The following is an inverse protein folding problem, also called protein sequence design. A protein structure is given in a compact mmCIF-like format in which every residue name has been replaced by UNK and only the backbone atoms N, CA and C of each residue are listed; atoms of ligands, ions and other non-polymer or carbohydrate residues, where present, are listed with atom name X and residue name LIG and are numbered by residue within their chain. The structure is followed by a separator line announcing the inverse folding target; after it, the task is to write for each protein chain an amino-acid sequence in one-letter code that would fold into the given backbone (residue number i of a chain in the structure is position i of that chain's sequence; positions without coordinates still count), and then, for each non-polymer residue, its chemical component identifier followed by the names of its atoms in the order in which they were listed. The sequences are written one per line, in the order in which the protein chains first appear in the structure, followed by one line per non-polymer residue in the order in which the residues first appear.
data_IF_836327372252
#
_entry.id   IF_836327372252
#
_cell.length_a   1.000
_cell.length_b   1.000
_cell.length_c   1.000
_cell.angle_alpha   90.00
_cell.angle_beta   90.00
_cell.angle_gamma   90.00
#
_symmetry.space_group_name_H-M   'P 1'
#
loop_
_entity.id
_entity.type
_entity.pdbx_description
1 polymer ?
#
# COMPACT_ATOMS: atom_id res chain seq x y z
N UNK A 1 11.19 -5.33 -23.82
CA UNK A 1 10.26 -5.34 -23.14
C UNK A 1 10.05 -6.35 -21.97
N UNK A 2 10.88 -6.27 -20.80
CA UNK A 2 10.19 -7.01 -19.38
C UNK A 2 10.67 -6.37 -18.17
N UNK A 3 10.63 -4.65 -18.22
CA UNK A 3 11.06 -4.30 -17.33
C UNK A 3 10.19 -2.93 -16.16
N UNK A 4 9.78 -3.83 -15.73
CA UNK A 4 8.66 -3.47 -14.32
C UNK A 4 8.22 -4.23 -13.28
N UNK A 5 8.75 -5.05 -13.56
CA UNK A 5 8.53 -6.40 -12.23
C UNK A 5 8.95 -6.08 -11.02
N UNK A 6 8.76 -5.09 -10.21
CA UNK A 6 9.53 -4.48 -8.86
C UNK A 6 8.74 -4.13 -8.21
N UNK A 7 7.37 -3.38 -8.00
CA UNK A 7 6.43 -3.21 -6.86
C UNK A 7 5.76 -4.66 -7.16
N UNK A 8 5.85 -5.73 -8.88
CA UNK A 8 5.36 -6.84 -8.68
C UNK A 8 6.20 -7.87 -7.80
N UNK A 9 7.11 -7.73 -7.10
CA UNK A 9 7.85 -8.20 -6.63
C UNK A 9 7.83 -8.68 -5.23
N UNK A 10 7.49 -7.74 -4.46
CA UNK A 10 6.66 -7.71 -3.17
C UNK A 10 5.72 -8.12 -3.15
N UNK A 11 4.93 -7.77 -4.34
CA UNK A 11 3.46 -8.55 -4.44
C UNK A 11 3.69 -10.20 -5.16
N UNK A 12 5.04 -10.50 -5.59
CA UNK A 12 4.99 -11.89 -5.97
C UNK A 12 5.50 -12.86 -5.04
N UNK A 13 6.08 -12.50 -3.93
CA UNK A 13 6.47 -13.60 -2.86
C UNK A 13 5.17 -13.02 -1.82
N UNK A 14 4.93 -12.18 -1.35
CA UNK A 14 3.05 -11.64 -1.23
C UNK A 14 2.06 -12.56 -2.04
N UNK A 15 2.11 -12.54 -3.43
CA UNK A 15 1.23 -13.40 -4.43
C UNK A 15 1.41 -15.29 -4.25
N UNK A 16 2.85 -15.35 -3.95
CA UNK A 16 2.92 -17.17 -4.41
C UNK A 16 2.28 -17.31 -2.74
N UNK A 17 2.81 -16.68 -1.96
CA UNK A 17 1.88 -17.04 -1.21
C UNK A 17 0.53 -16.93 -0.40
N UNK A 18 0.08 -15.59 -1.14
CA UNK A 18 -1.50 -15.60 -0.62
C UNK A 18 -2.36 -15.99 -2.25
N UNK A 19 -1.80 -16.58 -3.11
CA UNK A 19 -2.71 -17.35 -4.41
C UNK A 19 -2.51 -18.58 -3.83
N UNK A 20 -1.41 -18.97 -2.88
CA UNK A 20 -0.97 -20.12 -2.63
C UNK A 20 -2.14 -20.48 -1.08
N UNK A 21 -2.39 -19.71 -0.52
CA UNK A 21 -3.36 -19.45 0.47
C UNK A 21 -4.84 -19.46 0.17
N UNK A 22 -5.20 -18.61 -0.92
CA UNK A 22 -6.14 -18.10 -1.28
C UNK A 22 -6.88 -19.88 -2.04
N UNK A 23 -6.30 -20.58 -2.59
CA UNK A 23 -6.03 -21.57 -3.55
C UNK A 23 -6.94 -22.35 -2.20
N UNK A 24 -5.72 -22.54 -1.04
CA UNK A 24 -6.22 -23.79 0.09
C UNK A 24 -7.03 -23.19 0.84
N UNK A 25 -7.32 -21.86 1.12
CA UNK A 25 -8.97 -21.71 1.16
C UNK A 25 -10.00 -22.45 0.12
N UNK A 26 -10.03 -22.14 -0.69
CA UNK A 26 -10.97 -22.47 -1.82
C UNK A 26 -10.90 -23.87 -1.81
N UNK A 27 -10.05 -24.75 -1.87
CA UNK A 27 -10.60 -26.29 -1.89
C UNK A 27 -10.75 -26.83 -0.57
N UNK A 28 -10.01 -25.81 0.94
CA UNK A 28 -10.68 -26.32 1.81
C UNK A 28 -12.38 -26.05 1.78
N UNK A 29 -12.72 -24.99 1.45
CA UNK A 29 -14.35 -24.86 1.00
C UNK A 29 -14.89 -26.12 0.53
N UNK A 30 -14.23 -26.53 -0.49
CA UNK A 30 -15.03 -27.56 -1.48
C UNK A 30 -14.57 -28.83 -0.42
N UNK A 31 -13.78 -29.33 0.47
CA UNK A 31 -13.62 -30.39 1.24
C UNK A 31 -14.82 -30.16 2.10
N UNK A 32 -14.46 -29.28 2.80
CA UNK A 32 -15.59 -28.98 3.91
C UNK A 32 -17.29 -29.57 3.52
N UNK A 33 -17.44 -28.81 2.65
CA UNK A 33 -18.52 -29.06 2.07
C UNK A 33 -19.04 -30.54 1.00
N UNK A 34 -18.27 -30.85 0.20
CA UNK A 34 -17.95 -32.43 0.70
C UNK A 34 -18.01 -33.26 1.62
N UNK A 35 -17.38 -32.84 2.38
CA UNK A 35 -17.52 -33.66 4.28
C UNK A 35 -18.91 -33.90 5.09
N UNK A 36 -19.69 -32.34 4.73
CA UNK A 36 -20.91 -32.23 5.25
C UNK A 36 -21.83 -33.09 4.23
N UNK A 37 -21.84 -32.75 2.97
CA UNK A 37 -22.59 -33.61 1.81
C UNK A 37 -22.58 -35.32 2.45
N UNK A 38 -21.57 -35.41 2.33
CA UNK A 38 -21.06 -37.31 2.44
C UNK A 38 -21.85 -37.47 4.48
N UNK A 39 -21.68 -36.53 5.22
CA UNK A 39 -21.88 -36.76 6.51
C UNK A 39 -23.42 -36.82 5.93
N UNK A 40 -24.32 -36.15 5.38
CA UNK A 40 -25.90 -36.32 5.39
C UNK A 40 -26.08 -37.58 4.65
N UNK A 41 -25.50 -38.12 3.57
CA UNK A 41 -26.08 -38.87 2.40
C UNK A 41 -25.84 -40.22 3.44
N UNK A 42 -25.01 -40.30 4.49
CA UNK A 42 -24.27 -41.75 4.62
C UNK A 42 -25.24 -42.67 6.21
N UNK A 43 -25.58 -43.75 5.95
CA UNK A 43 -26.91 -44.23 6.43
C UNK A 43 -25.91 -44.28 8.16
N UNK A 44 -27.16 -44.07 9.03
CA UNK A 44 -26.63 -44.11 10.65
C UNK A 44 -26.15 -45.36 11.60
N UNK A 45 -24.86 -45.57 11.72
CA UNK A 45 -24.71 -46.67 12.66
C UNK A 45 -26.13 -47.20 12.97
N UNK A 46 -25.69 -48.62 13.46
CA UNK A 46 -26.30 -49.20 14.56
C UNK A 46 -25.75 -49.40 15.38
N UNK A 47 -26.16 -49.24 16.98
CA UNK A 47 -25.08 -49.63 18.35
C UNK A 47 -24.38 -48.28 18.65
N UNK A 48 -23.31 -48.24 19.93
CA UNK A 48 -22.76 -47.77 20.08
C UNK A 48 -21.10 -47.29 18.93
N UNK A 49 -20.85 -46.16 19.22
CA UNK A 49 -19.99 -45.54 18.03
C UNK A 49 -19.97 -43.89 18.05
N UNK A 50 -18.48 -43.81 17.92
CA UNK A 50 -18.09 -42.14 17.86
C UNK A 50 -19.19 -41.35 16.51
N UNK A 51 -19.76 -40.58 17.25
CA UNK A 51 -20.39 -39.33 15.92
C UNK A 51 -19.25 -39.33 14.96
N UNK A 52 -19.35 -39.16 13.54
CA UNK A 52 -18.87 -38.61 12.59
C UNK A 52 -18.79 -37.20 12.72
N UNK A 53 -17.85 -36.30 12.15
CA UNK A 53 -17.62 -34.70 12.51
C UNK A 53 -16.76 -34.33 11.46
N UNK A 54 -17.03 -32.90 11.44
CA UNK A 54 -15.88 -32.77 10.62
C UNK A 54 -15.04 -31.05 11.73
N UNK A 55 -14.17 -31.51 11.76
CA UNK A 55 -12.82 -31.00 13.33
C UNK A 55 -12.35 -29.64 12.72
N UNK A 56 -13.01 -29.07 11.19
CA UNK A 56 -12.07 -27.70 11.00
C UNK A 56 -10.52 -28.47 9.83
N UNK A 57 -10.33 -29.49 10.33
CA UNK A 57 -9.36 -30.03 9.70
C UNK A 57 -9.40 -30.77 8.64
N UNK A 58 -10.25 -32.32 8.89
CA UNK A 58 -10.69 -33.56 8.66
C UNK A 58 -11.64 -33.74 8.93
N UNK A 59 -12.22 -34.83 7.47
CA UNK A 59 -13.61 -35.55 7.45
C UNK A 59 -13.64 -36.82 8.21
N UNK A 60 -14.16 -36.79 9.34
CA UNK A 60 -13.78 -37.99 9.92
C UNK A 60 -15.41 -38.82 10.08
N UNK A 61 -15.48 -40.22 9.84
CA UNK A 61 -16.55 -40.76 9.37
C UNK A 61 -16.86 -41.76 11.01
N UNK A 62 -17.84 -42.34 11.43
CA UNK A 62 -18.16 -42.84 12.44
C UNK A 62 -17.35 -44.11 12.86
N UNK A 63 -16.87 -43.74 13.99
CA UNK A 63 -15.61 -44.83 14.53
C UNK A 63 -15.92 -45.65 15.76
N UNK A 64 -15.00 -46.78 15.45
CA UNK A 64 -15.82 -47.96 15.88
C UNK A 64 -15.39 -47.91 17.42
N UNK A 65 -16.01 -48.07 18.47
CA UNK A 65 -15.51 -48.08 20.03
C UNK A 65 -14.28 -48.50 20.54
N UNK A 66 -12.98 -48.06 21.08
CA UNK A 66 -11.87 -48.54 21.33
C UNK A 66 -11.10 -48.80 20.26
N UNK A 67 -11.11 -48.05 19.33
CA UNK A 67 -10.33 -48.43 17.99
C UNK A 67 -9.89 -46.68 17.25
N UNK A 68 -8.95 -46.78 16.78
CA UNK A 68 -8.37 -45.88 15.88
C UNK A 68 -9.18 -46.16 14.49
N UNK A 69 -9.33 -44.51 14.44
CA UNK A 69 -10.36 -44.57 13.01
C UNK A 69 -9.10 -43.38 12.40
N UNK A 70 -8.44 -44.31 11.05
CA UNK A 70 -7.99 -43.55 10.03
C UNK A 70 -8.71 -42.79 8.78
N UNK A 71 -8.10 -41.31 8.47
CA UNK A 71 -8.44 -40.93 7.30
C UNK A 71 -7.72 -40.36 6.25
N UNK A 72 -6.96 -40.58 5.19
CA UNK A 72 -6.30 -39.63 4.62
C UNK A 72 -6.06 -38.17 4.36
N UNK A 73 -4.69 -37.97 4.31
CA UNK A 73 -4.90 -35.95 4.20
C UNK A 73 -5.60 -35.34 3.17
N UNK A 74 -5.95 -34.37 3.77
CA UNK A 74 -6.88 -33.96 3.65
C UNK A 74 -6.30 -33.42 1.73
N UNK A 75 -6.85 -33.27 0.80
CA UNK A 75 -6.54 -32.91 -0.44
C UNK A 75 -6.14 -31.30 -0.79
N UNK A 76 -6.44 -30.17 0.49
CA UNK A 76 -6.50 -29.05 -0.04
C UNK A 76 -5.55 -28.18 0.15
N UNK A 77 -3.85 -29.26 1.06
CA UNK A 77 -3.15 -29.15 1.75
C UNK A 77 -2.26 -28.55 0.68
N UNK A 78 -1.63 -27.11 0.70
CA UNK A 78 -0.12 -26.81 -0.44
C UNK A 78 0.83 -27.99 -0.73
N UNK A 79 0.99 -28.60 0.15
CA UNK A 79 1.93 -30.04 -0.20
C UNK A 79 1.43 -31.67 -0.17
N UNK A 80 0.02 -31.50 -0.60
CA UNK A 80 -0.76 -32.31 -0.10
C UNK A 80 -0.20 -33.80 -1.25
N UNK A 81 0.44 -32.91 -2.44
CA UNK A 81 1.18 -33.92 -3.65
C UNK A 81 2.28 -34.54 -2.54
N UNK A 82 3.04 -34.34 -1.43
CA UNK A 82 4.11 -34.71 -1.14
C UNK A 82 3.51 -35.92 0.35
N UNK A 83 2.42 -35.48 1.08
CA UNK A 83 1.58 -36.07 1.97
C UNK A 83 0.95 -36.77 1.69
N UNK A 84 0.58 -37.67 -0.37
CA UNK A 84 -0.93 -38.15 -0.17
C UNK A 84 -1.21 -39.59 0.16
N UNK A 85 0.31 -39.85 1.03
CA UNK A 85 -0.35 -40.95 1.06
C UNK A 85 0.19 -41.41 2.69
N UNK A 86 -0.02 -39.88 3.41
CA UNK A 86 -0.13 -40.32 4.65
C UNK A 86 -1.56 -40.16 5.09
N UNK A 87 -1.67 -40.64 6.74
CA UNK A 87 -2.79 -40.84 7.07
C UNK A 87 -2.98 -40.01 8.69
N UNK A 88 -3.82 -39.46 8.37
CA UNK A 88 -4.32 -39.11 10.17
C UNK A 88 -5.01 -39.99 10.94
N UNK A 89 -5.00 -40.23 12.26
CA UNK A 89 -5.31 -40.55 12.80
C UNK A 89 -6.22 -40.36 14.33
N UNK A 90 -7.61 -40.83 14.66
CA UNK A 90 -7.75 -40.31 15.79
C UNK A 90 -8.83 -41.09 16.19
N UNK A 91 -8.62 -41.63 17.67
CA UNK A 91 -8.89 -42.58 18.96
C UNK A 91 -10.62 -42.50 19.13
N UNK A 92 -11.60 -43.07 18.95
CA UNK A 92 -12.64 -43.68 19.50
C UNK A 92 -12.58 -44.05 20.72
N UNK A 93 -13.56 -43.71 22.14
CA UNK A 93 -13.35 -44.47 23.03
C UNK A 93 -14.50 -45.29 23.41
N UNK A 94 -13.65 -46.15 24.52
CA UNK A 94 -15.06 -47.86 24.82
C UNK A 94 -16.54 -47.09 25.23
N UNK A 95 -16.55 -45.79 25.91
CA UNK A 95 -17.68 -44.85 25.49
C UNK A 95 -18.33 -44.18 24.59
N UNK A 96 -18.24 -44.52 23.34
CA UNK A 96 -18.67 -43.72 22.18
C UNK A 96 -18.41 -42.32 22.00
N UNK A 97 -17.54 -42.02 22.94
CA UNK A 97 -17.17 -40.99 22.49
C UNK A 97 -15.39 -40.50 21.99
N UNK A 98 -15.26 -39.37 21.16
CA UNK A 98 -13.96 -39.09 20.72
C UNK A 98 -13.13 -38.85 22.05
N UNK A 99 -11.80 -39.32 22.08
CA UNK A 99 -10.74 -39.21 22.94
C UNK A 99 -10.56 -37.59 22.71
N UNK A 100 -10.41 -37.03 23.84
CA UNK A 100 -10.15 -35.32 23.91
C UNK A 100 -8.81 -35.40 24.50
N UNK A 101 -7.99 -34.27 23.74
CA UNK A 101 -6.40 -33.87 24.23
C UNK A 101 -6.76 -32.87 25.43
N UNK A 102 -5.60 -32.09 25.61
CA UNK A 102 -5.09 -31.44 26.55
C UNK A 102 -6.35 -30.15 26.68
N UNK A 103 -6.54 -29.84 25.81
CA UNK A 103 -7.84 -28.32 25.43
C UNK A 103 -8.67 -28.85 25.04
N UNK A 104 -9.52 -29.84 25.65
CA UNK A 104 -11.09 -30.12 25.31
C UNK A 104 -11.11 -30.28 23.97
N UNK A 105 -10.42 -30.37 22.87
CA UNK A 105 -10.68 -30.79 22.00
C UNK A 105 -10.76 -32.02 21.41
N UNK A 106 -10.96 -32.91 20.30
CA UNK A 106 -10.58 -34.43 20.44
C UNK A 106 -9.33 -34.19 19.73
N UNK A 107 -8.16 -35.23 20.53
CA UNK A 107 -6.97 -35.55 20.19
C UNK A 107 -6.81 -36.34 18.70
N UNK A 108 -6.17 -36.04 17.90
CA UNK A 108 -5.65 -36.19 16.61
C UNK A 108 -4.09 -36.62 16.24
N UNK A 109 -3.12 -37.40 15.64
CA UNK A 109 -2.75 -37.40 15.09
C UNK A 109 -2.20 -37.39 13.52
N UNK A 110 -1.75 -35.61 13.79
CA UNK A 110 -1.44 -35.13 12.14
C UNK A 110 0.11 -35.32 11.68
N UNK A 111 0.97 -36.15 12.20
CA UNK A 111 2.75 -35.93 12.13
C UNK A 111 2.62 -36.38 10.53
N UNK A 112 1.40 -37.03 9.87
CA UNK A 112 1.92 -37.58 8.13
C UNK A 112 1.97 -36.81 7.18
N UNK A 113 0.93 -35.55 7.82
CA UNK A 113 0.76 -34.39 6.56
C UNK A 113 1.33 -33.17 7.34
N UNK A 114 1.96 -32.62 7.97
CA UNK A 114 2.87 -32.13 8.17
C UNK A 114 3.95 -31.63 6.77
N UNK A 115 3.78 -30.73 6.68
CA UNK A 115 5.10 -30.34 5.33
C UNK A 115 6.42 -30.25 5.92
N UNK A 116 7.59 -31.18 6.00
CA UNK A 116 8.88 -31.90 6.56
C UNK A 116 10.02 -30.20 5.91
N UNK A 117 9.11 -29.30 4.94
CA UNK A 117 9.97 -28.48 3.97
C UNK A 117 10.28 -26.90 5.30
N UNK A 118 11.53 -27.32 5.82
CA UNK A 118 12.39 -26.42 5.98
C UNK A 118 12.46 -25.46 5.49
N UNK A 119 11.96 -24.08 5.61
CA UNK A 119 11.65 -23.07 5.13
C UNK A 119 13.40 -22.58 5.20
N UNK A 120 13.07 -22.48 3.98
CA UNK A 120 14.63 -22.49 3.28
C UNK A 120 15.37 -20.81 4.09
N UNK A 121 16.54 -20.84 4.28
CA UNK A 121 17.39 -19.50 5.19
C UNK A 121 17.25 -18.02 3.73
N UNK A 122 17.13 -18.24 2.81
CA UNK A 122 16.64 -17.47 1.47
C UNK A 122 14.96 -17.16 1.85
N UNK A 123 13.96 -17.79 2.17
CA UNK A 123 12.58 -17.36 2.13
C UNK A 123 12.80 -16.42 3.44
N UNK A 124 13.34 -16.75 4.31
CA UNK A 124 13.25 -16.14 6.18
C UNK A 124 13.86 -14.81 5.81
N UNK A 125 15.02 -14.92 4.79
CA UNK A 125 15.78 -13.63 4.78
C UNK A 125 15.13 -12.67 3.64
N UNK A 126 14.28 -13.15 2.55
CA UNK A 126 13.71 -12.38 2.02
C UNK A 126 12.64 -11.82 2.61
N UNK A 127 11.64 -12.37 3.61
CA UNK A 127 10.81 -12.25 4.61
C UNK A 127 10.82 -10.79 5.21
N UNK A 128 12.17 -10.91 5.92
CA UNK A 128 12.37 -10.06 6.64
C UNK A 128 12.96 -8.35 6.27
N UNK A 129 13.60 -8.72 4.91
CA UNK A 129 13.81 -7.66 4.01
C UNK A 129 12.64 -7.15 3.76
N UNK A 130 11.53 -7.91 3.27
CA UNK A 130 9.92 -7.39 2.80
C UNK A 130 9.56 -6.90 4.16
N UNK A 131 9.50 -6.82 5.52
CA UNK A 131 8.92 -6.65 6.44
C UNK A 131 9.93 -5.23 6.54
N UNK A 132 11.34 -4.72 6.68
CA UNK A 132 11.84 -4.42 7.15
C UNK A 132 11.35 -2.99 6.30
N UNK A 133 11.40 -2.99 4.68
CA UNK A 133 10.59 -1.95 3.47
C UNK A 133 9.57 -1.55 4.11
N UNK A 134 8.68 -2.06 4.70
CA UNK A 134 7.27 -1.80 5.30
C UNK A 134 7.20 -1.13 6.18
N UNK A 135 7.93 -1.60 6.92
CA UNK A 135 8.58 -0.28 8.52
C UNK A 135 8.81 0.89 7.78
N UNK A 136 9.83 0.70 6.83
CA UNK A 136 10.64 1.88 6.29
C UNK A 136 9.23 2.94 5.73
N UNK A 137 8.57 2.66 4.91
CA UNK A 137 7.53 3.17 4.21
C UNK A 137 6.59 3.61 5.24
N UNK A 138 6.16 2.65 5.85
CA UNK A 138 5.16 3.30 6.75
C UNK A 138 5.70 4.69 8.07
N UNK A 139 7.16 4.30 8.16
CA UNK A 139 7.05 5.47 9.67
C UNK A 139 7.31 6.79 8.24
N UNK A 140 8.03 6.41 7.13
CA UNK A 140 8.12 7.68 6.41
C UNK A 140 6.66 8.51 6.28
N UNK A 141 5.62 7.62 5.34
CA UNK A 141 4.33 8.00 5.37
C UNK A 141 3.65 8.49 6.47
N UNK A 142 3.75 8.35 7.85
CA UNK A 142 3.48 8.51 8.99
C UNK A 142 3.62 10.12 9.48
N UNK A 143 4.95 10.28 9.20
CA UNK A 143 5.84 11.40 9.54
C UNK A 143 5.40 12.34 8.45
N UNK A 144 5.44 12.41 7.13
CA UNK A 144 4.56 13.00 6.20
C UNK A 144 3.11 13.38 6.33
N UNK A 145 2.61 12.79 6.90
CA UNK A 145 1.31 12.60 7.26
C UNK A 145 1.05 14.17 8.20
N UNK A 146 1.67 13.56 9.29
CA UNK A 146 1.57 14.62 10.74
C UNK A 146 2.25 15.76 10.09
N UNK A 147 3.35 15.90 8.90
CA UNK A 147 3.62 16.97 9.18
C UNK A 147 2.78 17.86 8.33
N UNK A 148 2.25 17.00 6.81
CA UNK A 148 0.98 17.64 6.16
C UNK A 148 0.02 18.42 6.60
N UNK A 149 -0.38 17.78 7.74
CA UNK A 149 -2.15 18.09 8.78
C UNK A 149 -1.60 19.60 9.07
N UNK A 150 -0.41 19.55 9.87
CA UNK A 150 0.60 20.43 10.82
C UNK A 150 0.55 21.70 9.73
N UNK A 151 1.21 21.74 8.33
CA UNK A 151 0.86 22.57 7.19
C UNK A 151 0.01 22.71 6.97
N UNK A 152 -1.25 22.33 6.64
CA UNK A 152 -2.43 22.28 6.14
C UNK A 152 -3.19 23.63 7.50
N UNK A 153 -3.05 23.52 8.38
CA UNK A 153 -3.89 24.02 9.58
C UNK A 153 -3.08 24.89 9.67
N UNK A 154 -2.01 25.60 9.45
CA UNK A 154 -1.15 26.59 9.46
C UNK A 154 -1.63 27.22 8.15
N UNK A 155 -1.62 26.92 7.15
CA UNK A 155 -2.41 27.70 5.48
C UNK A 155 -3.57 27.99 5.75
N UNK A 156 -4.63 26.87 6.35
CA UNK A 156 -5.89 26.98 6.59
C UNK A 156 -6.19 27.88 7.82
N UNK A 157 -5.64 28.06 8.82
CA UNK A 157 -5.96 29.11 9.74
C UNK A 157 -5.48 30.33 9.80
N UNK A 158 -4.69 30.76 9.00
CA UNK A 158 -3.97 32.38 8.79
C UNK A 158 -4.39 32.59 7.41
N UNK A 159 -5.49 33.34 7.63
CA UNK A 159 -6.61 34.24 6.59
C UNK A 159 -5.51 34.65 5.56
N UNK A 160 -4.35 35.80 6.20
CA UNK A 160 -3.32 36.22 5.66
C UNK A 160 -2.50 35.45 4.36
N UNK A 161 -2.46 33.88 5.19
CA UNK A 161 -1.83 33.54 4.15
C UNK A 161 -2.57 32.75 2.72
N UNK A 162 -3.70 32.86 2.93
CA UNK A 162 -4.84 32.56 1.49
C UNK A 162 -4.61 33.22 0.52
N UNK A 163 -4.07 32.99 -0.11
CA UNK A 163 -3.54 32.96 -1.74
C UNK A 163 -3.95 32.34 -2.77
N UNK A 164 -3.75 32.95 -3.93
CA UNK A 164 -4.04 31.58 -4.87
C UNK A 164 -2.76 30.94 -4.71
N UNK A 165 -1.66 31.24 -4.58
CA UNK A 165 -0.36 30.03 -4.87
C UNK A 165 -0.40 29.04 -3.67
N UNK A 166 -0.53 29.67 -2.28
CA UNK A 166 -0.71 28.88 -1.48
C UNK A 166 -1.74 27.95 -1.45
N UNK A 167 -3.52 28.22 -2.04
CA UNK A 167 -4.21 27.52 -2.26
C UNK A 167 -3.54 26.16 -2.94
N UNK A 168 -3.22 26.59 -4.43
CA UNK A 168 -2.16 25.22 -5.36
C UNK A 168 -1.86 24.26 -4.01
N UNK A 169 -0.34 24.90 -3.58
CA UNK A 169 0.10 24.40 -2.24
C UNK A 169 -0.85 23.33 -1.46
N UNK A 170 -1.71 24.01 -0.51
CA UNK A 170 -2.13 23.15 0.20
C UNK A 170 -3.31 22.04 -0.35
N UNK A 171 -3.55 22.02 -1.66
CA UNK A 171 -4.10 21.01 -2.96
C UNK A 171 -3.24 19.99 -2.69
N UNK A 172 -2.00 20.61 -3.41
CA UNK A 172 -0.59 19.56 -3.15
C UNK A 172 -0.25 18.98 -2.18
N UNK A 173 -0.79 19.67 -0.62
CA UNK A 173 -0.58 19.06 0.74
C UNK A 173 -1.67 17.73 0.84
N UNK A 174 -2.86 18.50 0.42
CA UNK A 174 -3.98 17.31 0.29
C UNK A 174 -3.88 16.12 -0.21
N UNK A 175 -3.17 15.97 -1.31
CA UNK A 175 -2.96 14.79 -2.68
C UNK A 175 -2.02 14.33 -1.81
N UNK A 176 -0.76 15.17 -0.87
CA UNK A 176 0.20 14.20 -0.51
C UNK A 176 -0.26 13.13 0.56
N UNK A 177 -1.35 13.82 1.36
CA UNK A 177 -1.89 13.26 2.65
C UNK A 177 -3.04 12.37 2.50
N UNK A 178 -3.91 12.06 0.77
CA UNK A 178 -4.77 11.88 0.98
C UNK A 178 -3.96 10.05 0.45
N UNK A 179 -3.16 10.26 -0.61
CA UNK A 179 -1.69 9.50 -0.72
C UNK A 179 -1.70 8.49 0.24
N UNK A 180 -0.71 9.07 1.39
CA UNK A 180 0.02 8.81 2.49
C UNK A 180 -1.44 7.36 3.46
N UNK A 181 -2.66 8.28 3.71
CA UNK A 181 -3.80 7.99 3.92
C UNK A 181 -4.21 6.66 3.62
N UNK A 182 -4.26 6.92 2.39
CA UNK A 182 -4.94 5.31 1.27
C UNK A 182 -3.46 4.49 1.33
N UNK A 183 -2.82 4.42 1.10
CA UNK A 183 -1.60 3.21 1.81
C UNK A 183 -1.54 3.15 2.75
N UNK A 184 -1.61 3.65 4.08
CA UNK A 184 -1.42 2.97 5.49
C UNK A 184 -3.56 2.15 5.27
N UNK A 185 -4.40 2.51 4.99
CA UNK A 185 -5.39 1.76 5.25
C UNK A 185 -5.64 0.89 4.19
N UNK A 186 -4.79 0.77 3.23
CA UNK A 186 -4.62 -0.28 2.11
C UNK A 186 -4.07 -1.28 2.99
N UNK A 187 -2.85 -1.17 3.60
CA UNK A 187 -1.83 -2.16 4.34
C UNK A 187 -2.49 -2.86 5.33
N UNK A 188 -3.25 -1.55 6.23
CA UNK A 188 -3.73 -2.38 7.57
C UNK A 188 -4.70 -2.80 6.93
N UNK A 189 -5.56 -2.80 6.15
CA UNK A 189 -6.69 -3.93 5.44
C UNK A 189 -6.03 -5.14 4.68
N UNK A 190 -5.14 -5.05 4.14
CA UNK A 190 -3.95 -6.44 3.32
C UNK A 190 -3.43 -7.00 4.67
N UNK A 191 -2.97 -6.63 5.57
CA UNK A 191 -2.55 -7.04 7.20
C UNK A 191 -3.63 -7.90 7.71
N UNK A 192 -5.29 -7.20 7.53
CA UNK A 192 -6.04 -8.03 8.59
C UNK A 192 -6.35 -9.21 7.56
N UNK A 193 -6.48 -9.04 5.98
CA UNK A 193 -6.82 -10.12 5.25
C UNK A 193 -5.16 -11.41 5.61
N UNK A 194 -4.18 -10.55 5.01
CA UNK A 194 -3.00 -11.99 4.97
C UNK A 194 -1.86 -11.95 6.00
N UNK A 195 -2.09 -11.10 7.35
CA UNK A 195 -0.69 -10.59 7.99
C UNK A 195 -1.52 -11.79 9.68
N UNK A 196 -2.42 -12.44 9.36
CA UNK A 196 -2.62 -13.70 11.10
C UNK A 196 -1.74 -14.60 10.09
N UNK A 197 -0.62 -14.84 11.23
CA UNK A 197 0.19 -15.85 10.84
C UNK A 197 -1.07 -17.31 11.57
N UNK A 198 -1.28 -17.98 10.74
CA UNK A 198 -2.52 -18.99 10.77
C UNK A 198 -1.90 -20.18 11.60
N UNK A 199 -2.44 -20.19 12.44
CA UNK A 199 -1.76 -20.68 13.81
C UNK A 199 -3.06 -21.73 13.96
N UNK A 200 -4.11 -21.12 13.23
CA UNK A 200 -5.17 -22.00 13.54
C UNK A 200 -6.24 -22.13 12.97
N UNK A 201 -7.15 -23.20 12.01
CA UNK A 201 -7.75 -22.74 11.17
C UNK A 201 -9.41 -22.40 11.12
N UNK A 202 -9.60 -22.70 12.12
CA UNK A 202 -10.95 -21.28 12.82
C UNK A 202 -10.42 -19.80 11.96
N UNK A 203 -9.26 -19.23 11.82
CA UNK A 203 -8.80 -18.11 11.71
C UNK A 203 -9.16 -17.91 9.77
N UNK A 204 -9.13 -19.30 9.52
CA UNK A 204 -9.52 -18.88 7.97
C UNK A 204 -11.30 -18.43 7.54
N UNK A 205 -12.43 -18.32 8.63
CA UNK A 205 -13.58 -17.84 8.60
C UNK A 205 -13.67 -16.05 8.68
N UNK A 206 -12.82 -15.66 9.22
CA UNK A 206 -12.50 -14.58 8.90
C UNK A 206 -11.84 -13.61 7.69
N UNK A 207 -11.10 -14.56 7.01
CA UNK A 207 -10.07 -14.34 5.82
C UNK A 207 -11.21 -14.46 4.41
N UNK A 208 -12.66 -15.37 4.70
CA UNK A 208 -13.58 -15.56 4.12
C UNK A 208 -14.57 -14.50 3.56
N UNK A 209 -14.87 -13.61 4.69
CA UNK A 209 -15.85 -12.70 4.71
C UNK A 209 -15.74 -11.27 3.95
N UNK A 210 -16.79 -11.87 2.67
CA UNK A 210 -17.37 -10.92 2.16
C UNK A 210 -16.69 -9.20 2.06
N UNK A 211 -17.46 -8.85 3.25
CA UNK A 211 -17.48 -7.61 3.36
C UNK A 211 -15.32 -6.94 3.82
N UNK A 212 -14.78 -8.23 3.96
CA UNK A 212 -13.38 -7.44 4.21
C UNK A 212 -13.03 -8.02 2.29
N UNK A 213 -13.58 -8.47 1.56
CA UNK A 213 -13.06 -8.44 0.28
C UNK A 213 -13.25 -7.06 -0.68
N UNK A 214 -14.64 -6.51 -0.19
CA UNK A 214 -15.39 -5.21 -0.63
C UNK A 214 -14.34 -4.44 -0.08
N UNK A 215 -14.57 -4.58 1.03
CA UNK A 215 -13.51 -3.48 1.77
C UNK A 215 -11.64 -3.01 1.30
N UNK A 216 -11.19 -4.31 1.00
CA UNK A 216 -10.02 -4.51 -0.06
C UNK A 216 -10.02 -3.48 -0.97
N UNK A 217 -10.60 -3.88 -2.14
CA UNK A 217 -11.11 -3.81 -3.51
C UNK A 217 -11.19 -2.00 -3.00
N UNK A 218 -12.17 -1.61 -2.13
CA UNK A 218 -12.44 0.22 -2.16
C UNK A 218 -10.77 1.00 -2.25
N UNK A 219 -10.41 -0.12 -0.94
CA UNK A 219 -9.43 0.98 -0.72
C UNK A 219 -8.26 1.05 -1.46
N UNK A 220 -8.09 -0.31 -2.38
CA UNK A 220 -7.40 -0.14 -3.53
C UNK A 220 -7.65 1.01 -4.80
N UNK A 221 -8.84 0.72 -4.76
CA UNK A 221 -9.50 2.03 -5.77
C UNK A 221 -9.02 3.04 -5.17
N UNK A 222 -9.54 3.56 -4.05
CA UNK A 222 -8.83 4.94 -3.65
C UNK A 222 -7.41 5.16 -3.34
N UNK A 223 -6.50 3.95 -3.37
CA UNK A 223 -5.02 4.12 -3.40
C UNK A 223 -4.23 4.63 -5.00
N UNK A 224 -5.14 4.20 -5.87
CA UNK A 224 -5.00 4.33 -7.09
C UNK A 224 -5.38 5.53 -7.28
N UNK A 225 -6.97 6.06 -7.01
CA UNK A 225 -7.10 7.62 -7.21
C UNK A 225 -6.16 9.06 -6.69
N UNK A 226 -6.02 8.09 -5.35
CA UNK A 226 -4.40 9.27 -4.27
C UNK A 226 -3.77 9.33 -5.29
N UNK A 227 -2.90 8.41 -5.77
CA UNK A 227 -1.63 8.11 -6.53
C UNK A 227 -1.66 8.94 -8.20
N UNK A 228 -2.22 8.73 -8.31
CA UNK A 228 -2.86 9.70 -9.37
C UNK A 228 -3.32 11.21 -9.65
N UNK A 229 -3.75 11.15 -8.17
CA UNK A 229 -4.39 13.04 -7.86
C UNK A 229 -2.74 13.30 -7.49
N UNK A 230 -2.36 12.74 -7.00
CA UNK A 230 -1.02 13.48 -6.56
C UNK A 230 -0.13 13.85 -7.60
N UNK A 231 -0.02 13.18 -8.44
CA UNK A 231 0.59 12.70 -9.66
C UNK A 231 0.33 14.49 -10.52
N UNK A 232 -0.84 14.57 -10.78
CA UNK A 232 -1.52 15.81 -11.23
C UNK A 232 -1.61 16.97 -10.77
N UNK A 233 -1.48 16.67 -9.46
CA UNK A 233 -1.32 17.95 -8.86
C UNK A 233 -0.01 18.15 -8.61
N UNK A 234 1.06 17.63 -9.08
CA UNK A 234 2.48 18.22 -9.31
C UNK A 234 2.34 18.65 -10.79
N UNK A 235 2.17 18.20 -11.35
CA UNK A 235 1.69 18.85 -12.82
C UNK A 235 1.40 20.43 -12.69
N UNK A 236 -0.36 20.32 -12.47
CA UNK A 236 -0.89 21.96 -11.87
C UNK A 236 0.32 22.92 -11.32
N UNK A 237 1.04 21.89 -9.95
CA UNK A 237 2.09 23.10 -9.41
C UNK A 237 3.13 23.59 -10.80
N UNK A 238 3.73 22.38 -11.59
CA UNK A 238 4.52 22.54 -12.31
C UNK A 238 4.26 24.32 -13.38
N UNK A 239 2.81 23.63 -14.16
CA UNK A 239 2.22 24.36 -15.13
C UNK A 239 1.69 25.59 -14.28
N UNK A 240 1.71 25.92 -13.20
CA UNK A 240 1.23 27.66 -11.99
C UNK A 240 2.81 27.97 -12.39
N UNK A 241 3.82 27.39 -11.73
CA UNK A 241 5.40 28.22 -11.52
C UNK A 241 5.94 28.39 -12.86
N UNK A 242 5.59 27.44 -13.80
CA UNK A 242 5.64 28.09 -15.24
C UNK A 242 5.20 29.04 -15.56
N UNK A 243 4.03 29.44 -15.94
CA UNK A 243 2.81 30.35 -16.05
C UNK A 243 3.75 31.14 -15.07
N UNK A 244 4.05 31.51 -14.00
CA UNK A 244 4.24 32.73 -13.28
C UNK A 244 5.69 33.23 -13.99
N UNK A 245 6.84 32.14 -13.44
CA UNK A 245 8.39 32.58 -14.03
C UNK A 245 8.40 33.14 -15.48
N UNK A 246 7.79 32.48 -17.04
CA UNK A 246 7.85 32.86 -18.06
C UNK A 246 6.81 32.79 -18.90
N UNK A 247 5.30 32.92 -18.24
CA UNK A 247 4.36 33.64 -18.82
C UNK A 247 3.90 34.58 -18.08
N UNK A 248 4.52 35.83 -17.63
CA UNK A 248 4.68 36.68 -17.06
C UNK A 248 4.04 38.10 -17.75
N UNK A 249 3.94 37.86 -19.57
CA UNK A 249 3.32 38.44 -20.73
C UNK A 249 1.77 37.94 -20.54
N UNK A 250 1.03 37.31 -19.99
CA UNK A 250 -0.30 37.01 -20.69
C UNK A 250 -1.53 36.86 -19.32
N UNK A 251 -2.18 37.88 -19.28
CA UNK A 251 -3.36 38.03 -18.94
C UNK A 251 -3.66 37.82 -17.57
N UNK A 252 -4.64 38.33 -17.12
CA UNK A 252 -5.42 38.29 -15.72
C UNK A 252 -6.44 37.53 -15.52
N UNK A 253 -6.57 36.08 -16.67
CA UNK A 253 -7.82 35.50 -16.03
C UNK A 253 -7.33 34.84 -15.14
N UNK A 254 -8.20 34.43 -14.05
CA UNK A 254 -7.97 33.66 -12.75
C UNK A 254 -7.98 32.43 -13.51
N UNK A 255 -7.60 31.19 -13.88
CA UNK A 255 -7.85 29.72 -14.06
C UNK A 255 -7.88 29.06 -13.18
N UNK A 256 -7.90 29.38 -12.04
CA UNK A 256 -8.10 28.40 -10.70
C UNK A 256 -8.56 27.41 -10.39
N UNK A 257 -10.42 27.68 -10.85
CA UNK A 257 -11.56 26.35 -11.30
C UNK A 257 -10.86 25.54 -12.54
N UNK A 258 -9.62 25.38 -13.37
CA UNK A 258 -9.46 24.80 -14.32
C UNK A 258 -8.27 24.11 -13.62
N UNK A 259 -7.42 24.05 -12.77
CA UNK A 259 -6.42 23.90 -11.96
C UNK A 259 -6.80 22.72 -11.34
N UNK A 260 -8.10 23.10 -10.67
CA UNK A 260 -8.59 21.90 -9.60
C UNK A 260 -9.45 20.99 -10.46
N UNK A 261 -9.73 21.25 -11.57
CA UNK A 261 -10.71 19.94 -12.40
C UNK A 261 -9.22 19.38 -12.94
N UNK A 262 -8.26 19.89 -13.47
CA UNK A 262 -7.00 19.21 -13.77
C UNK A 262 -6.29 18.55 -12.28
N UNK A 263 -6.39 19.00 -11.60
CA UNK A 263 -5.71 17.90 -10.73
C UNK A 263 -6.62 17.06 -9.80
N UNK A 264 -7.98 16.78 -10.06
CA UNK A 264 -9.15 15.96 -9.05
C UNK A 264 -9.69 15.46 -9.96
N UNK A 265 -10.42 16.30 -11.25
CA UNK A 265 -11.22 15.72 -11.70
C UNK A 265 -10.77 14.72 -12.92
N UNK A 266 -9.24 15.05 -13.75
CA UNK A 266 -8.56 14.21 -14.76
C UNK A 266 -8.13 12.91 -13.94
N UNK A 267 -8.13 12.56 -12.76
CA UNK A 267 -7.32 11.15 -12.14
C UNK A 267 -8.81 10.24 -12.41
N UNK A 268 -10.78 10.69 -11.79
CA UNK A 268 -11.50 10.18 -12.26
C UNK A 268 -11.28 9.56 -14.03
N UNK A 269 -11.27 10.11 -14.69
CA UNK A 269 -11.27 9.77 -15.92
C UNK A 269 -10.48 8.40 -16.40
N UNK A 270 -9.41 8.53 -15.65
CA UNK A 270 -8.58 7.12 -15.80
C UNK A 270 -9.39 5.99 -14.88
N UNK A 271 -9.18 6.19 -13.57
CA UNK A 271 -9.43 5.85 -12.55
C UNK A 271 -11.04 4.43 -13.16
N UNK A 272 -12.00 5.54 -13.35
CA UNK A 272 -13.68 4.60 -14.01
C UNK A 272 -13.35 3.51 -14.76
N UNK A 273 -12.65 3.63 -16.20
CA UNK A 273 -12.85 2.68 -17.08
C UNK A 273 -11.70 1.61 -16.54
N UNK A 274 -10.49 1.79 -15.65
CA UNK A 274 -10.00 0.85 -14.90
C UNK A 274 -10.60 -0.15 -14.11
N UNK A 275 -11.68 0.43 -13.03
CA UNK A 275 -12.41 0.25 -12.16
C UNK A 275 -13.20 -1.06 -12.77
N UNK A 276 -14.07 -0.07 -14.03
CA UNK A 276 -14.65 -1.37 -14.66
C UNK A 276 -14.60 -2.49 -15.55
N UNK A 277 -13.47 -2.22 -15.94
CA UNK A 277 -12.82 -3.58 -16.32
C UNK A 277 -12.37 -4.50 -15.50
N UNK A 278 -11.21 -3.99 -14.27
CA UNK A 278 -11.34 -5.01 -13.53
C UNK A 278 -12.54 -5.43 -12.69
N UNK A 279 -13.60 -5.00 -12.92
CA UNK A 279 -14.94 -5.07 -12.05
C UNK A 279 -15.12 -6.47 -12.90
N UNK A 280 -15.43 -6.07 -14.19
CA UNK A 280 -16.02 -7.40 -14.97
C UNK A 280 -14.69 -8.55 -16.19
N UNK A 281 -13.89 -8.61 -15.93
CA UNK A 281 -12.83 -9.20 -15.85
C UNK A 281 -11.71 -10.21 -14.94
N UNK A 282 -11.51 -9.41 -13.45
CA UNK A 282 -11.02 -10.07 -12.29
C UNK A 282 -11.88 -9.42 -11.18
N UNK A 283 -12.91 -10.07 -11.08
CA UNK A 283 -14.24 -9.92 -9.77
C UNK A 283 -13.77 -11.34 -9.09
N UNK A 284 -12.62 -11.87 -8.34
CA UNK A 284 -12.49 -12.89 -7.75
C UNK A 284 -11.88 -12.38 -6.13
N UNK A 285 -10.51 -11.68 -6.30
CA UNK A 285 -10.38 -11.04 -5.18
C UNK A 285 -9.98 -9.92 -4.85
N UNK A 286 -9.04 -9.61 -3.98
CA UNK A 286 -8.41 -8.04 -3.93
C UNK A 286 -8.02 -7.47 -4.61
N UNK A 287 -8.51 -6.37 -5.55
CA UNK A 287 -7.25 -5.85 -7.03
C UNK A 287 -6.36 -5.51 -6.48
N UNK A 288 -5.60 -6.02 -5.38
CA UNK A 288 -4.38 -5.72 -4.80
C UNK A 288 -3.36 -6.40 -6.26
N UNK A 289 -3.61 -7.05 -6.75
CA UNK A 289 -3.20 -8.42 -7.78
C UNK A 289 -3.43 -7.71 -9.31
N UNK A 290 -2.70 -8.04 -9.81
CA UNK A 290 -2.92 -7.66 -11.55
C UNK A 290 -2.38 -8.40 -12.49
N UNK A 291 -3.43 -9.31 -12.34
CA UNK A 291 -3.32 -11.02 -13.39
C UNK A 291 -2.64 -10.33 -14.90
N UNK A 292 -4.16 -9.70 -15.83
CA UNK A 292 -3.53 -8.93 -16.69
C UNK A 292 -2.75 -7.90 -16.70
N UNK A 293 -1.23 -7.73 -17.22
CA UNK A 293 -0.72 -6.30 -17.27
C UNK A 293 -1.40 -5.35 -18.18
N UNK A 294 -2.02 -5.96 -19.33
CA UNK A 294 -2.81 -4.84 -20.06
C UNK A 294 -3.62 -3.63 -18.83
N UNK A 295 -4.60 -4.09 -17.93
CA UNK A 295 -5.67 -3.59 -17.29
C UNK A 295 -4.30 -2.68 -16.29
N UNK A 296 -3.27 -3.28 -16.19
CA UNK A 296 -2.34 -2.29 -14.68
C UNK A 296 -1.92 -0.82 -16.35
N UNK A 297 -1.60 -1.07 -17.39
CA UNK A 297 -0.65 -0.25 -18.12
C UNK A 297 -1.85 0.88 -18.25
N UNK A 298 -3.47 0.58 -18.00
CA UNK A 298 -4.34 1.85 -17.91
C UNK A 298 -4.28 3.03 -16.82
N UNK A 299 -3.62 2.68 -15.96
CA UNK A 299 -3.48 3.66 -15.26
C UNK A 299 -2.03 4.16 -14.91
N UNK A 300 -0.91 3.31 -15.53
CA UNK A 300 0.09 3.19 -15.50
C UNK A 300 0.71 4.22 -16.47
N UNK A 301 -0.02 4.64 -17.67
CA UNK A 301 0.02 5.23 -18.95
C UNK A 301 0.02 7.08 -18.48
N UNK A 302 -1.51 7.07 -18.01
CA UNK A 302 -1.61 8.68 -17.59
C UNK A 302 0.05 8.86 -16.48
N UNK A 303 0.01 7.75 -15.46
CA UNK A 303 1.18 8.43 -14.96
C UNK A 303 2.48 8.83 -15.03
N UNK A 304 2.74 8.24 -16.47
CA UNK A 304 4.18 8.15 -16.94
C UNK A 304 3.91 9.36 -17.72
N UNK A 305 3.33 9.91 -18.32
CA UNK A 305 2.57 10.95 -19.19
C UNK A 305 2.65 12.18 -18.08
N UNK A 306 2.07 12.23 -17.68
CA UNK A 306 2.42 13.34 -16.17
C UNK A 306 3.60 13.66 -15.96
N UNK A 307 4.10 12.38 -15.20
CA UNK A 307 5.40 12.57 -15.01
C UNK A 307 6.69 12.98 -15.91
N UNK A 308 6.50 12.51 -17.40
CA UNK A 308 7.17 13.44 -18.21
C UNK A 308 6.88 14.75 -18.79
N UNK A 309 5.78 15.12 -18.76
CA UNK A 309 5.72 16.29 -18.46
C UNK A 309 5.71 17.44 -17.50
N UNK A 310 6.00 16.88 -16.78
CA UNK A 310 6.73 17.15 -15.87
C UNK A 310 8.04 17.27 -15.84
N UNK A 311 8.79 16.53 -16.04
CA UNK A 311 10.10 16.88 -16.03
C UNK A 311 10.14 17.32 -17.63
N UNK A 312 9.80 17.83 -18.28
CA UNK A 312 10.04 19.05 -19.41
C UNK A 312 10.11 20.19 -18.94
N UNK A 313 8.94 20.19 -18.13
CA UNK A 313 8.30 21.88 -17.52
C UNK A 313 9.83 22.36 -16.72
N UNK A 314 9.97 21.07 -15.84
CA UNK A 314 10.90 21.74 -14.74
C UNK A 314 12.87 21.55 -15.65
N UNK A 315 12.85 21.35 -16.23
CA UNK A 315 13.83 21.55 -17.74
C UNK A 315 13.70 22.74 -17.80
N UNK A 316 12.90 22.84 -18.48
CA UNK A 316 12.50 24.50 -18.74
C UNK A 316 12.53 25.28 -17.61
N UNK A 317 12.07 25.23 -16.11
CA UNK A 317 12.22 26.01 -15.60
C UNK A 317 13.36 26.23 -14.84
N UNK A 318 14.42 24.86 -14.49
CA UNK A 318 15.63 25.02 -14.44
C UNK A 318 16.82 25.98 -15.07
N UNK A 319 16.38 25.95 -16.43
CA UNK A 319 16.74 26.71 -17.69
C UNK A 319 17.02 28.05 -17.07
N UNK A 320 15.70 28.42 -16.98
CA UNK A 320 15.54 30.19 -16.50
C UNK A 320 16.52 30.22 -15.41
N UNK A 321 16.30 29.37 -14.66
CA UNK A 321 17.10 29.60 -12.93
C UNK A 321 18.10 30.16 -12.91
N UNK A 322 19.04 29.08 -14.44
CA UNK A 322 19.92 28.99 -14.45
C UNK A 322 20.69 30.07 -14.95
N UNK A 323 19.90 30.78 -16.01
CA UNK A 323 20.24 31.87 -16.50
C UNK A 323 20.31 33.25 -15.93
N UNK A 324 19.24 32.80 -14.94
CA UNK A 324 19.12 34.38 -14.49
C UNK A 324 20.36 34.52 -13.18
N UNK A 325 20.65 33.12 -12.96
CA UNK A 325 21.53 32.83 -11.57
C UNK A 325 23.09 33.32 -12.52
N UNK A 326 23.16 32.78 -13.49
CA UNK A 326 24.21 33.18 -14.32
C UNK A 326 24.49 35.18 -14.92
N UNK A 327 23.32 36.01 -14.78
CA UNK A 327 23.43 36.91 -15.17
C UNK A 327 23.65 38.04 -13.49
N UNK A 328 23.00 37.22 -12.53
CA UNK A 328 23.79 37.56 -11.11
C UNK A 328 25.14 37.21 -10.69
N UNK A 329 25.77 37.70 -11.23
CA UNK A 329 27.52 37.05 -11.06
C UNK A 329 27.80 37.18 -9.42
N UNK A 330 27.67 36.00 -8.92
CA UNK A 330 28.25 35.86 -7.29
C UNK A 330 29.56 34.46 -8.08
N UNK A 331 30.33 34.41 -7.18
CA UNK A 331 31.67 34.17 -7.52
C UNK A 331 31.25 32.49 -7.30
N UNK A 332 32.42 31.58 -8.06
CA UNK A 332 32.16 30.47 -8.91
C UNK A 332 31.78 29.46 -7.51
N UNK A 333 32.38 29.31 -6.44
CA UNK A 333 31.82 28.56 -5.18
C UNK A 333 30.56 28.62 -5.11
N UNK A 334 29.86 29.85 -4.95
CA UNK A 334 28.22 30.53 -4.36
C UNK A 334 27.21 30.13 -5.53
N UNK A 335 27.80 29.81 -6.99
CA UNK A 335 26.82 29.79 -8.00
C UNK A 335 26.57 28.08 -7.99
N UNK A 336 27.93 27.10 -7.75
CA UNK A 336 27.52 26.06 -7.54
C UNK A 336 26.82 25.67 -6.88
N UNK A 337 27.13 25.97 -5.29
CA UNK A 337 26.27 25.40 -4.28
C UNK A 337 24.71 26.00 -4.09
N UNK A 338 24.24 26.84 -4.60
CA UNK A 338 23.11 27.56 -5.22
C UNK A 338 22.09 27.07 -6.23
N UNK A 339 23.07 26.28 -6.87
CA UNK A 339 22.51 25.44 -8.02
C UNK A 339 22.12 23.99 -7.51
N UNK A 340 23.21 23.48 -6.74
CA UNK A 340 22.59 22.55 -6.02
C UNK A 340 21.80 22.26 -5.18
N UNK A 341 21.51 23.40 -4.28
CA UNK A 341 20.58 23.80 -3.82
C UNK A 341 19.11 23.51 -4.37
N UNK A 342 19.37 24.48 -5.03
CA UNK A 342 17.86 24.61 -5.93
C UNK A 342 17.43 23.02 -6.68
N UNK A 343 18.57 22.60 -7.09
CA UNK A 343 18.33 21.51 -7.88
C UNK A 343 17.58 20.46 -6.88
N UNK A 344 18.58 20.34 -5.70
CA UNK A 344 18.08 18.86 -4.76
C UNK A 344 17.04 19.47 -3.85
N UNK A 345 16.81 20.43 -3.99
CA UNK A 345 15.46 20.93 -3.30
C UNK A 345 13.88 20.79 -4.46
N UNK A 346 14.20 21.12 -5.63
CA UNK A 346 13.40 21.00 -7.23
C UNK A 346 13.08 19.56 -7.16
N UNK A 347 14.12 17.99 -7.46
CA UNK A 347 13.90 17.06 -7.72
C UNK A 347 12.89 16.65 -6.75
N UNK A 348 12.80 16.31 -5.82
CA UNK A 348 11.83 15.71 -4.53
C UNK A 348 10.57 16.92 -5.17
N UNK A 349 10.43 17.72 -5.30
CA UNK A 349 9.44 18.55 -5.64
C UNK A 349 8.73 18.30 -6.60
N UNK A 350 9.29 17.90 -7.12
CA UNK A 350 8.31 17.42 -8.74
C UNK A 350 8.47 15.95 -8.90
N UNK A 351 8.55 15.24 -8.24
CA UNK A 351 8.77 13.79 -8.50
C UNK A 351 9.53 13.58 -9.63
N UNK A 352 10.59 13.93 -9.58
CA UNK A 352 11.15 13.49 -11.20
C UNK A 352 11.99 12.23 -10.39
N UNK A 353 12.63 12.05 -9.24
CA UNK A 353 13.07 10.92 -8.83
C UNK A 353 12.36 9.62 -9.65
N UNK A 354 11.12 9.49 -9.46
CA UNK A 354 10.15 8.62 -10.06
C UNK A 354 11.01 8.30 -11.43
N UNK A 355 10.78 9.28 -12.32
CA UNK A 355 11.51 9.39 -14.06
C UNK A 355 12.61 8.82 -14.02
N UNK A 356 13.41 8.98 -13.08
CA UNK A 356 14.99 8.63 -13.40
C UNK A 356 14.71 6.81 -12.48
N UNK A 357 13.96 6.56 -11.46
CA UNK A 357 14.35 5.03 -11.34
C UNK A 357 13.50 4.75 -12.45
N UNK A 358 12.75 4.94 -13.17
CA UNK A 358 11.44 4.52 -14.41
C UNK A 358 12.56 4.22 -15.63
N UNK A 359 13.40 4.89 -15.90
CA UNK A 359 14.42 5.18 -16.97
C UNK A 359 15.81 4.65 -17.34
N UNK A 360 16.28 4.09 -15.72
CA UNK A 360 17.05 3.59 -14.53
C UNK A 360 17.21 1.96 -15.08
N UNK A 361 17.48 1.43 -15.99
CA UNK A 361 17.40 0.11 -17.14
C UNK A 361 17.21 -1.03 -15.83
N UNK A 362 16.00 -2.04 -15.83
CA UNK A 362 16.32 -3.42 -15.42
C UNK A 362 17.32 -4.36 -16.10
N UNK A 363 17.63 -4.03 -17.60
CA UNK A 363 18.55 -5.07 -17.92
C UNK A 363 19.93 -5.10 -17.59
N UNK A 364 20.03 -4.55 -16.74
CA UNK A 364 21.75 -4.69 -15.52
C UNK A 364 21.50 -4.95 -14.33
N UNK A 365 20.01 -4.80 -13.79
CA UNK A 365 20.22 -5.25 -12.32
C UNK A 365 19.39 -6.02 -11.84
N UNK A 366 19.76 -7.76 -11.86
CA UNK A 366 19.85 -9.12 -11.14
C UNK A 366 20.54 -8.65 -9.48
N UNK A 367 19.87 -9.04 -8.35
CA UNK A 367 20.53 -9.38 -7.39
C UNK A 367 20.43 -8.02 -6.46
N UNK A 368 21.29 -7.59 -5.94
CA UNK A 368 21.61 -6.59 -4.41
C UNK A 368 20.95 -5.10 -5.47
N UNK A 369 21.33 -4.68 -6.66
CA UNK A 369 20.94 -3.65 -7.19
C UNK A 369 19.38 -2.92 -7.12
N UNK A 370 18.45 -4.75 -7.66
CA UNK A 370 17.23 -4.49 -7.31
C UNK A 370 16.68 -3.75 -5.94
N UNK A 371 17.56 -4.04 -5.12
CA UNK A 371 16.87 -3.83 -3.45
C UNK A 371 17.10 -2.57 -3.60
N UNK A 372 18.29 -2.20 -3.71
CA UNK A 372 18.54 -0.96 -3.83
C UNK A 372 17.77 -0.11 -4.00
N UNK A 373 17.49 -0.34 -5.14
CA UNK A 373 16.55 0.72 -5.84
C UNK A 373 15.37 0.55 -5.37
N UNK A 374 14.46 -0.25 -5.20
CA UNK A 374 13.41 -0.14 -4.37
C UNK A 374 13.52 0.22 -3.23
N UNK A 375 14.28 -0.07 -2.48
CA UNK A 375 14.68 0.98 -0.78
C UNK A 375 14.77 2.30 -1.09
N UNK A 376 15.74 3.08 -2.49
CA UNK A 376 15.17 4.50 -2.39
C UNK A 376 14.59 5.09 -2.98
N UNK A 377 13.67 4.39 -4.21
CA UNK A 377 12.30 4.42 -4.17
C UNK A 377 11.27 4.80 -3.49
N UNK A 378 11.07 4.03 -2.32
CA UNK A 378 10.22 3.44 -1.65
C UNK A 378 10.60 4.74 -0.15
N UNK A 379 12.11 5.09 0.07
CA UNK A 379 11.95 5.90 0.70
C UNK A 379 12.00 7.53 0.43
N UNK A 380 12.20 7.51 -0.83
CA UNK A 380 11.71 9.09 -1.53
C UNK A 380 10.17 9.07 -1.25
N UNK A 381 9.65 8.25 -1.94
CA UNK A 381 8.07 8.42 -2.23
C UNK A 381 7.47 8.99 -0.83
N UNK A 382 7.86 7.64 0.74
CA UNK A 382 7.64 8.12 1.69
C UNK A 382 7.67 9.09 2.42
N UNK A 383 8.88 9.51 2.30
CA UNK A 383 9.33 10.91 2.90
C UNK A 383 9.29 12.28 1.89
N UNK A 384 8.57 12.40 0.78
CA UNK A 384 8.83 12.92 -0.13
C UNK A 384 7.48 14.06 0.62
N UNK A 385 6.64 13.98 0.74
CA UNK A 385 5.41 14.71 1.82
C UNK A 385 5.76 15.63 2.70
N UNK A 386 6.99 14.93 3.67
CA UNK A 386 7.50 16.05 4.97
C UNK A 386 8.60 17.28 3.65
N UNK A 387 9.21 16.46 2.79
CA UNK A 387 10.27 17.14 2.77
C UNK A 387 9.80 18.67 1.61
N UNK A 388 8.41 18.54 0.96
CA UNK A 388 7.99 19.16 0.42
C UNK A 388 6.75 20.54 1.36
N UNK A 389 6.20 19.82 2.48
CA UNK A 389 5.94 20.54 4.19
C UNK A 389 6.97 21.57 4.90
N UNK A 390 8.28 20.92 4.70
CA UNK A 390 8.98 21.51 5.43
C UNK A 390 9.98 22.53 4.29
N UNK A 391 9.78 22.41 3.05
CA UNK A 391 10.14 23.54 2.14
C UNK A 391 9.35 24.71 1.72
N UNK A 392 8.15 24.35 1.62
CA UNK A 392 6.78 25.27 1.32
C UNK A 392 6.38 26.30 2.37
N UNK A 393 6.04 25.17 3.97
CA UNK A 393 5.30 26.02 4.58
C UNK A 393 6.35 26.44 5.64
N UNK A 394 6.97 25.13 6.46
CA UNK A 394 8.02 25.29 7.50
C UNK A 394 9.28 26.43 7.43
N UNK A 395 9.56 26.63 6.03
CA UNK A 395 10.98 27.32 5.82
C UNK A 395 10.70 28.44 5.61
N UNK A 396 9.48 28.48 4.83
CA UNK A 396 8.90 30.11 4.44
C UNK A 396 8.85 31.18 5.28
N UNK A 397 9.61 31.97 4.81
CA UNK A 397 9.88 33.30 5.71
C UNK A 397 8.86 34.08 6.08
N UNK A 398 7.71 33.83 4.67
CA UNK A 398 6.79 34.57 4.97
C UNK A 398 5.66 34.44 6.18
N UNK A 399 5.71 32.75 6.08
CA UNK A 399 4.65 32.07 7.45
C UNK A 399 5.43 32.11 8.53
N UNK A 400 7.02 32.13 8.23
CA UNK A 400 7.43 32.18 9.70
C UNK A 400 7.39 33.49 10.44
N UNK A 401 7.37 34.60 9.76
CA UNK A 401 6.85 36.07 9.81
C UNK A 401 5.38 36.22 11.05
N UNK A 402 4.20 35.52 10.63
CA UNK A 402 3.24 35.63 10.50
C UNK A 402 3.21 34.41 11.89
N UNK A 403 3.07 33.23 11.78
CA UNK A 403 3.38 32.58 12.75
C UNK A 403 4.00 33.61 13.88
N UNK A 404 5.27 33.99 14.08
CA UNK A 404 6.15 34.75 14.98
C UNK A 404 5.20 35.89 15.09
N UNK A 405 4.20 36.68 14.69
CA UNK A 405 3.27 37.45 15.20
C UNK A 405 2.21 37.31 15.91
N UNK A 406 1.80 36.34 15.40
CA UNK A 406 0.61 35.53 16.33
C UNK A 406 1.02 34.99 17.68
N UNK A 407 2.03 34.77 17.57
CA UNK A 407 2.77 33.89 18.93
C UNK A 407 3.24 35.63 19.66
N UNK A 408 4.04 37.00 19.45
CA UNK A 408 3.66 37.87 19.98
C UNK A 408 2.23 38.12 20.25
N UNK A 409 1.26 38.24 19.63
CA UNK A 409 0.52 38.69 20.28
C UNK A 409 -0.96 38.18 21.26
N UNK A 410 -0.40 36.47 20.75
CA UNK A 410 -0.56 35.68 22.17
C UNK A 410 0.25 35.83 23.73
N UNK A 411 1.30 35.94 23.34
CA UNK A 411 2.35 36.05 24.75
C UNK A 411 1.64 37.69 25.28
N UNK A 412 1.07 38.45 24.79
CA UNK A 412 0.62 40.13 25.07
C UNK A 412 -0.90 39.45 25.84
N UNK A 413 -1.62 39.09 24.96
CA UNK A 413 -2.81 39.21 25.51
C UNK A 413 -2.68 38.07 26.75
N UNK A 414 -1.72 37.35 26.99
CA UNK A 414 -1.58 36.02 27.89
C UNK A 414 -0.79 36.95 29.18
N UNK A 415 -0.53 37.82 29.36
CA UNK A 415 0.02 38.90 29.81
C UNK A 415 -0.43 39.58 30.91
N UNK A 416 -1.99 40.32 29.86
CA UNK A 416 -2.91 40.78 30.01
C UNK A 416 -3.74 39.93 31.19
N UNK A 417 -4.32 38.71 30.65
CA UNK A 417 -4.89 38.25 31.52
C UNK A 417 -4.09 37.69 33.29
N UNK A 418 -2.90 37.94 33.29
CA UNK A 418 -2.13 37.44 34.55
C UNK A 418 -1.99 38.38 35.42
N UNK A 419 -2.31 39.96 34.76
CA UNK A 419 -2.66 40.96 35.53
C UNK A 419 -3.48 41.95 35.50
N UNK A 420 -4.63 41.72 36.11
CA UNK A 420 -5.77 42.40 36.34
C UNK A 420 -5.61 43.43 37.44
N UNK A 421 -5.37 44.68 36.35
CA UNK A 421 -5.34 46.52 37.11
C UNK A 421 -6.50 46.01 38.47
#
# INVERSE_FOLDING_TARGET
MRLVLLLPLLTISQKAASQVLERTVEEWMRYRDECYKRMASTPHPSGLHCNRTFDMYACWPDGTPGTITYVPCPYYLPWFQKVSHGLLSQRCGKDGLWVKGNRSQAWRNVSQCEDDTEVTAEEVETRDLLLSFRALYTVGYSVSLLTLISALLILTMCRKLRCTRNSIHANLFASFALRAVSVIVKDVLLAKRWGMQITEVSDWEVLISDQAAIGCRIAQVVMQYCILANHYWFVVEAVYLYKLLIGAVFSEKNYYTLYLYLGWGTPVLFVVPWVTLKYLKENSECWALNENMAYWWIIRIPILLASLINLVIFMRILKVILSKLRANQKGYADYKLRLAKATLTLIPLFGIHEVVFIFATDEQTSGILRYIKVFFNLFLNSFQGFLVAVLYCFANKEVKSEIHKKWRLWQADRKALVCPR
#
